data_IF_591754498487
#
_entry.id   IF_591754498487
#
_cell.length_a   1.000
_cell.length_b   1.000
_cell.length_c   1.000
_cell.angle_alpha   90.00
_cell.angle_beta   90.00
_cell.angle_gamma   90.00
#
_symmetry.space_group_name_H-M   'P 1'
#
loop_
_entity.id
_entity.type
_entity.pdbx_description
1 polymer ?
#
# COMPACT_ATOMS: atom_id res chain seq x y z
N UNK A 1 -1.30 -40.33 -43.56
CA UNK A 1 -0.33 -39.79 -44.12
C UNK A 1 -0.70 -38.20 -43.28
N UNK A 2 -1.83 -38.07 -44.07
CA UNK A 2 -2.35 -36.70 -43.33
C UNK A 2 -3.01 -36.66 -42.65
N UNK A 3 -3.78 -37.19 -41.68
CA UNK A 3 -3.91 -37.15 -40.12
C UNK A 3 -2.65 -37.14 -39.23
N UNK A 4 -1.75 -37.45 -39.32
CA UNK A 4 -0.52 -37.50 -38.41
C UNK A 4 0.75 -36.19 -38.71
N UNK A 5 0.59 -35.25 -39.92
CA UNK A 5 0.32 -34.08 -40.50
C UNK A 5 -0.19 -33.01 -39.82
N UNK A 6 -1.51 -33.37 -39.94
CA UNK A 6 -2.09 -32.50 -39.11
C UNK A 6 -2.19 -32.82 -36.97
N UNK A 7 -2.13 -33.71 -36.64
CA UNK A 7 -1.57 -33.51 -35.10
C UNK A 7 -0.19 -32.87 -34.97
N UNK A 8 0.89 -32.62 -35.88
CA UNK A 8 1.89 -32.29 -35.42
C UNK A 8 1.57 -30.62 -35.52
N UNK A 9 0.83 -29.93 -37.04
CA UNK A 9 0.78 -28.68 -36.84
C UNK A 9 -0.22 -28.51 -35.58
N UNK A 10 -1.23 -28.68 -35.13
CA UNK A 10 -2.10 -28.28 -33.85
C UNK A 10 -0.93 -28.06 -32.60
N UNK A 11 0.10 -29.75 -32.93
CA UNK A 11 0.64 -29.34 -31.41
C UNK A 11 1.68 -28.18 -31.58
N UNK A 12 2.26 -28.24 -32.54
CA UNK A 12 2.84 -26.57 -32.73
C UNK A 12 2.27 -25.44 -32.85
N UNK A 13 1.23 -25.20 -32.98
CA UNK A 13 -0.10 -23.79 -32.75
C UNK A 13 0.37 -23.48 -31.12
N UNK A 14 -0.17 -24.98 -30.32
CA UNK A 14 -0.63 -25.00 -29.10
C UNK A 14 0.95 -24.75 -28.49
N UNK A 15 1.79 -25.33 -28.50
CA UNK A 15 3.18 -25.39 -28.13
C UNK A 15 3.68 -23.69 -28.12
N UNK A 16 3.20 -22.93 -29.68
CA UNK A 16 3.28 -21.21 -29.68
C UNK A 16 2.65 -20.64 -29.48
N UNK A 17 1.35 -20.97 -29.12
CA UNK A 17 0.33 -20.21 -28.66
C UNK A 17 0.48 -20.45 -26.67
N UNK A 18 1.44 -21.30 -26.39
CA UNK A 18 1.82 -21.26 -25.15
C UNK A 18 2.91 -20.53 -24.77
N UNK A 19 3.82 -20.20 -25.27
CA UNK A 19 5.27 -19.63 -25.58
C UNK A 19 4.71 -17.97 -25.81
N UNK A 20 3.51 -18.03 -26.47
CA UNK A 20 3.50 -16.09 -26.50
C UNK A 20 2.59 -15.94 -24.89
N UNK A 21 1.48 -16.86 -24.48
CA UNK A 21 1.00 -16.90 -22.58
C UNK A 21 1.73 -16.53 -21.98
N UNK A 22 2.95 -17.24 -21.59
CA UNK A 22 4.07 -17.36 -21.05
C UNK A 22 4.77 -15.58 -21.20
N UNK A 23 4.04 -14.99 -19.73
CA UNK A 23 4.04 -13.65 -19.60
C UNK A 23 6.04 -13.47 -19.68
N UNK A 24 6.15 -12.25 -20.65
CA UNK A 24 7.08 -10.97 -20.32
C UNK A 24 6.83 -10.60 -19.42
N UNK A 25 6.30 -11.04 -18.19
CA UNK A 25 5.80 -9.85 -17.14
C UNK A 25 6.89 -9.42 -15.79
N UNK A 26 8.76 -9.89 -16.42
CA UNK A 26 9.26 -9.73 -15.33
C UNK A 26 9.91 -7.95 -15.39
N UNK A 27 9.52 -7.45 -16.22
CA UNK A 27 9.94 -5.97 -16.45
C UNK A 27 8.83 -5.28 -16.19
N UNK A 28 7.71 -5.22 -16.37
CA UNK A 28 6.64 -4.40 -16.21
C UNK A 28 6.45 -4.80 -14.31
N UNK A 29 6.67 -5.98 -13.92
CA UNK A 29 5.73 -6.16 -12.49
C UNK A 29 7.21 -5.32 -11.58
N UNK A 30 8.50 -5.83 -11.99
CA UNK A 30 9.72 -5.05 -11.38
C UNK A 30 9.73 -3.58 -11.28
N UNK A 31 9.21 -2.57 -12.57
CA UNK A 31 8.80 -1.24 -12.29
C UNK A 31 7.48 -1.11 -12.24
N UNK A 32 6.33 -1.84 -11.76
CA UNK A 32 5.42 -1.21 -10.80
C UNK A 32 5.58 -1.57 -9.43
N UNK A 33 6.56 -2.81 -9.20
CA UNK A 33 7.06 -2.67 -7.75
C UNK A 33 7.69 -1.50 -7.11
N UNK A 34 8.41 -1.42 -8.02
CA UNK A 34 9.52 -0.29 -8.04
C UNK A 34 8.94 1.21 -7.52
N UNK A 35 7.87 1.55 -8.23
CA UNK A 35 7.14 2.78 -8.29
C UNK A 35 5.94 2.40 -6.99
N UNK A 36 5.58 1.50 -6.71
CA UNK A 36 4.86 1.32 -5.71
C UNK A 36 5.51 1.37 -3.74
N UNK A 37 6.96 1.55 -4.22
CA UNK A 37 7.47 1.52 -3.19
C UNK A 37 8.56 2.61 -3.06
N UNK A 38 8.67 3.38 -4.02
CA UNK A 38 8.53 4.84 -4.32
C UNK A 38 7.79 6.04 -3.78
N UNK A 39 6.64 5.27 -3.70
CA UNK A 39 5.54 5.80 -3.07
C UNK A 39 5.11 6.33 -1.73
N UNK A 40 5.88 4.84 -1.13
CA UNK A 40 5.72 4.83 0.40
C UNK A 40 6.41 5.47 0.85
N UNK A 41 7.86 5.67 0.21
CA UNK A 41 8.41 6.53 1.01
C UNK A 41 8.78 8.10 0.46
N UNK A 42 8.85 8.55 1.73
CA UNK A 42 9.10 10.33 1.54
C UNK A 42 10.55 10.84 2.08
N UNK A 43 10.49 11.87 0.91
CA UNK A 43 11.73 12.16 0.74
C UNK A 43 12.15 12.82 1.87
N UNK A 44 13.72 12.43 2.38
CA UNK A 44 14.10 12.63 3.82
C UNK A 44 14.49 14.56 3.37
N UNK A 45 14.34 15.20 2.68
CA UNK A 45 14.69 16.35 2.47
C UNK A 45 13.71 17.55 3.07
N UNK A 46 12.27 16.95 3.30
CA UNK A 46 11.41 17.85 3.41
C UNK A 46 10.35 17.32 4.02
N UNK A 47 10.21 15.56 3.79
CA UNK A 47 9.14 14.66 4.99
C UNK A 47 7.74 15.29 4.36
N UNK A 48 7.41 16.00 3.36
CA UNK A 48 5.89 16.29 3.29
C UNK A 48 5.59 15.41 1.11
N UNK A 49 6.74 14.88 1.03
CA UNK A 49 6.23 14.50 -0.72
C UNK A 49 7.21 13.11 -1.12
N UNK A 50 6.40 12.11 -1.48
CA UNK A 50 7.12 10.98 -1.88
C UNK A 50 8.40 11.10 -2.54
N UNK A 51 9.06 9.78 -2.81
CA UNK A 51 10.52 10.00 -3.58
C UNK A 51 9.98 9.80 -4.91
N UNK A 52 8.88 9.47 -5.45
CA UNK A 52 8.18 9.25 -6.72
C UNK A 52 8.06 10.22 -7.35
N UNK A 53 8.01 11.29 -6.71
CA UNK A 53 7.39 12.87 -7.63
C UNK A 53 8.21 13.79 -6.50
N UNK A 54 8.56 13.93 -5.70
CA UNK A 54 9.90 14.63 -5.35
C UNK A 54 10.70 14.90 -6.14
N UNK A 55 11.79 15.41 -6.84
CA UNK A 55 12.76 16.19 -7.43
C UNK A 55 14.02 16.89 -6.70
N UNK A 56 14.35 16.23 -5.60
CA UNK A 56 15.91 16.78 -5.01
C UNK A 56 16.41 16.32 -5.17
N UNK A 57 17.94 16.02 -5.19
CA UNK A 57 19.34 15.07 -5.19
C UNK A 57 19.45 14.35 -4.15
N UNK A 58 18.72 14.21 -2.94
CA UNK A 58 18.12 13.30 -2.03
C UNK A 58 17.10 12.24 -2.38
N UNK A 59 15.85 13.26 -2.93
CA UNK A 59 14.84 12.03 -3.17
C UNK A 59 15.79 11.25 -4.48
N UNK A 60 16.79 11.58 -5.52
CA UNK A 60 16.95 10.83 -6.42
C UNK A 60 18.61 9.43 -6.15
N UNK A 61 18.79 9.94 -4.63
CA UNK A 61 20.00 9.38 -4.11
C UNK A 61 18.77 8.21 -3.57
N UNK A 62 17.86 8.51 -2.77
CA UNK A 62 17.25 7.33 -2.28
C UNK A 62 16.30 6.25 -3.56
N UNK A 63 15.72 7.15 -4.61
CA UNK A 63 15.94 6.61 -5.73
C UNK A 63 16.55 4.92 -6.25
N UNK A 64 17.99 6.01 -6.40
CA UNK A 64 18.77 4.87 -7.02
C UNK A 64 19.19 3.73 -5.93
N UNK A 65 19.12 4.20 -4.54
CA UNK A 65 19.27 3.33 -3.23
C UNK A 65 18.25 2.10 -3.60
N UNK A 66 17.16 2.25 -4.17
CA UNK A 66 15.68 1.46 -3.93
C UNK A 66 16.29 0.99 -4.65
N UNK A 67 16.20 1.40 -6.00
CA UNK A 67 16.93 0.33 -7.84
C UNK A 67 17.52 -0.61 -7.34
N UNK A 68 18.89 -0.37 -6.85
CA UNK A 68 19.86 -1.08 -5.90
C UNK A 68 19.33 -2.60 -5.18
N UNK A 69 18.45 -1.83 -4.02
CA UNK A 69 18.24 -3.11 -3.51
C UNK A 69 17.11 -3.72 -4.24
N UNK A 70 16.16 -3.06 -4.98
CA UNK A 70 15.28 -4.07 -5.87
C UNK A 70 15.89 -5.39 -6.93
N UNK A 71 17.33 -4.32 -7.83
CA UNK A 71 18.03 -5.20 -8.48
C UNK A 71 18.84 -6.43 -8.08
N UNK A 72 19.06 -5.98 -6.22
CA UNK A 72 20.07 -7.18 -5.45
C UNK A 72 18.88 -8.53 -4.86
N UNK A 73 17.68 -8.02 -5.42
CA UNK A 73 16.83 -9.40 -5.38
C UNK A 73 15.86 -9.28 -3.62
N UNK A 74 16.17 -7.92 -3.30
CA UNK A 74 15.96 -7.83 -1.47
C UNK A 74 14.20 -8.06 -1.65
N UNK A 75 13.52 -8.45 -0.75
CA UNK A 75 12.44 -8.24 -0.09
C UNK A 75 11.70 -6.84 0.32
N UNK A 76 10.70 -6.37 -0.11
CA UNK A 76 9.93 -5.12 0.28
C UNK A 76 10.41 -4.89 1.70
N UNK A 77 9.86 -5.85 2.68
CA UNK A 77 10.19 -5.57 4.33
C UNK A 77 11.55 -5.44 4.25
N UNK A 78 13.10 -5.79 4.10
CA UNK A 78 13.89 -6.05 3.72
C UNK A 78 14.13 -4.48 3.66
N UNK A 79 13.69 -4.05 2.39
CA UNK A 79 14.00 -2.07 1.79
C UNK A 79 13.29 -1.33 2.88
N UNK A 80 11.75 -1.74 3.30
CA UNK A 80 11.60 -0.83 4.09
C UNK A 80 12.56 -0.50 5.70
N UNK A 81 12.33 -1.90 6.07
CA UNK A 81 13.81 -1.76 7.51
C UNK A 81 14.84 -1.29 7.56
N UNK A 82 15.43 -1.54 5.96
CA UNK A 82 16.84 -0.51 5.80
C UNK A 82 16.49 1.13 5.55
N UNK A 83 15.43 0.77 4.92
CA UNK A 83 15.02 2.89 4.88
C UNK A 83 15.15 3.23 6.18
N UNK A 84 14.29 2.37 6.84
CA UNK A 84 13.72 3.08 8.22
C UNK A 84 15.14 2.89 9.28
N UNK A 85 15.92 2.30 8.71
CA UNK A 85 17.41 2.56 9.84
C UNK A 85 17.72 3.64 9.30
N UNK A 86 18.00 3.92 8.11
CA UNK A 86 18.64 4.60 8.00
C UNK A 86 18.30 6.06 7.67
N UNK A 87 17.08 6.41 7.18
CA UNK A 87 16.44 7.27 7.67
C UNK A 87 15.66 7.47 8.74
N UNK A 88 15.28 7.00 9.00
CA UNK A 88 14.08 6.79 10.66
C UNK A 88 12.62 6.34 10.35
N UNK A 89 11.88 6.00 11.11
CA UNK A 89 10.52 5.45 10.90
C UNK A 89 9.76 6.74 10.34
N UNK A 90 10.04 7.85 10.12
CA UNK A 90 9.77 9.34 9.29
C UNK A 90 9.53 8.98 8.12
N UNK A 91 10.14 8.10 7.33
CA UNK A 91 10.42 8.28 5.94
C UNK A 91 9.54 7.28 5.11
N UNK A 92 8.65 6.62 5.92
CA UNK A 92 7.30 5.67 5.75
C UNK A 92 6.11 6.76 5.22
N UNK A 93 5.20 7.03 4.37
CA UNK A 93 3.89 8.04 4.17
C UNK A 93 3.06 7.58 5.20
N UNK A 94 2.50 6.19 5.63
CA UNK A 94 1.97 5.39 6.16
C UNK A 94 2.77 5.09 7.30
N UNK A 95 2.43 5.16 8.44
CA UNK A 95 2.98 4.74 9.94
C UNK A 95 2.82 3.38 10.07
N UNK A 96 3.40 1.88 9.79
CA UNK A 96 3.26 0.65 10.25
C UNK A 96 2.85 0.16 11.81
N UNK A 97 1.85 -0.18 11.65
CA UNK A 97 1.22 -0.54 12.84
C UNK A 97 -0.25 -0.32 13.33
N UNK A 98 -0.42 -0.79 14.23
CA UNK A 98 -1.95 -0.33 14.97
C UNK A 98 -2.33 0.52 15.01
N UNK A 99 -1.56 1.86 14.98
CA UNK A 99 -1.73 2.89 15.02
C UNK A 99 -2.87 3.53 14.11
N UNK A 100 -3.01 3.02 13.21
CA UNK A 100 -4.13 3.55 12.01
C UNK A 100 -5.56 2.96 12.87
N UNK A 101 -5.67 1.71 13.29
CA UNK A 101 -6.62 1.45 14.09
C UNK A 101 -7.05 2.02 15.39
N UNK A 102 -6.02 2.48 16.05
CA UNK A 102 -6.41 3.35 17.20
C UNK A 102 -7.06 4.57 16.94
N UNK A 103 -6.54 5.04 15.96
CA UNK A 103 -6.74 6.91 15.43
C UNK A 103 -7.87 7.09 15.16
N UNK A 104 -8.65 5.58 15.01
CA UNK A 104 -9.94 5.78 13.61
C UNK A 104 -11.03 4.87 15.28
N UNK A 105 -10.36 3.80 16.06
CA UNK A 105 -11.26 3.88 16.92
C UNK A 105 -11.87 4.87 18.14
N UNK A 106 -10.69 5.13 18.26
CA UNK A 106 -10.82 6.58 19.97
C UNK A 106 -11.70 7.27 19.42
N UNK A 107 -11.84 7.69 18.05
CA UNK A 107 -12.67 8.90 18.22
C UNK A 107 -14.32 8.52 18.06
N UNK A 108 -14.11 7.03 17.45
CA UNK A 108 -15.35 6.60 17.00
C UNK A 108 -16.40 5.97 18.44
N UNK A 109 -15.50 5.87 18.96
CA UNK A 109 -15.69 5.50 20.70
C UNK A 109 -16.18 6.47 21.17
N UNK A 110 -15.12 7.82 21.22
CA UNK A 110 -15.81 8.90 21.59
C UNK A 110 -16.86 9.34 21.47
N UNK A 111 -17.61 9.65 19.66
CA UNK A 111 -18.32 9.61 19.05
C UNK A 111 -19.66 8.71 20.08
N UNK A 112 -19.81 7.63 20.00
CA UNK A 112 -20.65 6.35 20.16
C UNK A 112 -20.99 6.93 21.94
N UNK A 113 -20.24 6.96 22.90
CA UNK A 113 -20.37 7.63 24.02
C UNK A 113 -21.02 9.10 24.56
N UNK A 114 -20.36 9.85 23.58
CA UNK A 114 -21.17 11.25 23.47
C UNK A 114 -22.53 10.94 23.12
N UNK A 115 -23.16 10.67 22.29
CA UNK A 115 -24.11 10.59 21.25
C UNK A 115 -25.49 9.75 22.61
N UNK A 116 -24.84 8.72 23.46
CA UNK A 116 -25.18 7.97 24.21
C UNK A 116 -25.76 9.01 25.86
N UNK A 117 -24.67 9.67 25.92
CA UNK A 117 -24.83 10.69 27.12
C UNK A 117 -25.82 11.52 26.28
N UNK A 118 -25.95 12.27 25.41
CA UNK A 118 -26.48 13.15 24.79
C UNK A 118 -28.60 12.61 24.54
N UNK A 119 -28.60 11.49 24.43
CA UNK A 119 -29.99 10.81 24.72
C UNK A 119 -30.80 10.25 25.77
N UNK A 120 -29.34 10.20 26.67
CA UNK A 120 -30.02 9.96 27.83
C UNK A 120 -30.33 10.81 28.73
N UNK A 121 -29.60 12.25 28.60
CA UNK A 121 -30.23 13.40 29.55
C UNK A 121 -31.49 13.80 28.80
N UNK A 122 -31.63 13.98 27.05
CA UNK A 122 -32.67 14.42 26.52
C UNK A 122 -33.94 13.37 26.89
N UNK A 123 -33.85 12.35 26.70
CA UNK A 123 -34.74 11.54 27.83
C UNK A 123 -35.14 11.34 29.29
N UNK A 124 -34.11 11.78 30.06
CA UNK A 124 -34.27 11.81 31.54
C UNK A 124 -34.86 13.46 31.68
N UNK A 125 -34.95 14.70 30.84
CA UNK A 125 -35.51 15.72 30.52
C UNK A 125 -36.86 15.42 30.17
N UNK A 126 -37.28 15.20 28.95
CA UNK A 126 -38.34 14.52 28.40
C UNK A 126 -39.63 13.91 30.29
N UNK A 127 -38.86 12.63 30.45
CA UNK A 127 -39.61 12.38 31.15
C UNK A 127 -40.18 13.45 32.78
N UNK A 128 -39.09 14.25 33.35
CA UNK A 128 -38.95 15.46 34.18
C UNK A 128 -40.17 15.86 33.62
N UNK A 129 -40.01 16.46 32.61
CA UNK A 129 -41.11 17.37 31.83
C UNK A 129 -43.06 17.29 31.62
N UNK A 130 -42.98 15.59 31.78
CA UNK A 130 -44.24 14.94 31.54
C UNK A 130 -44.64 14.71 32.68
N UNK A 131 -44.19 14.99 34.23
CA UNK A 131 -44.74 14.69 35.58
C UNK A 131 -46.01 15.66 35.46
N UNK A 132 -46.98 16.04 35.81
CA UNK A 132 -47.89 16.99 35.59
C UNK A 132 -48.42 17.07 37.52
N UNK A 133 -48.15 18.25 37.82
CA UNK A 133 -48.35 18.65 39.28
C UNK A 133 -49.88 17.99 39.68
#
# INVERSE_FOLDING_TARGET
MMKRLAGIIFAIAVFAALWTVLPRASGQEASSRERALQDKFVAACCWNESIAHHRSPTSMEQRLELSRMIQAGRGDREIIDAFKARYGARVLMEPEGNLSLTAYTFPALAAVLGLTAVVFILRRWARTAAKPA
#
